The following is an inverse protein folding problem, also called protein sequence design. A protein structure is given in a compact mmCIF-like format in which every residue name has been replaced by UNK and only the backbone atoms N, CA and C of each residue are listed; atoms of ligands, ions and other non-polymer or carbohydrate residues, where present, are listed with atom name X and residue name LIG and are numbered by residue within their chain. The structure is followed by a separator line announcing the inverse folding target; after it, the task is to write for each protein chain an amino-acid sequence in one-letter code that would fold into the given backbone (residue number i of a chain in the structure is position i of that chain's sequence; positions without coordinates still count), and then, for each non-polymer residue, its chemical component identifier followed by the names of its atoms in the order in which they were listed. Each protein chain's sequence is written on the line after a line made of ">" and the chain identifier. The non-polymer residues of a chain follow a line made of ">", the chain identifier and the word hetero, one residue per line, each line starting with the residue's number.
data_IF_395784390065
#
_entry.id   IF_395784390065
#
_cell.length_a   1.000
_cell.length_b   1.000
_cell.length_c   1.000
_cell.angle_alpha   90.00
_cell.angle_beta   90.00
_cell.angle_gamma   90.00
#
_symmetry.space_group_name_H-M   'P 1'
#
loop_
_entity.id
_entity.type
_entity.pdbx_description
1 polymer ?
#
# COMPACT_ATOMS: atom_id res chain seq x y z
N UNK A 1 12.84 -26.65 29.92
CA UNK A 1 13.11 -26.75 28.68
C UNK A 1 11.44 -25.99 27.94
N UNK A 2 10.47 -26.66 27.92
CA UNK A 2 9.27 -26.17 26.98
C UNK A 2 8.65 -24.78 27.03
N UNK A 3 8.73 -24.36 28.25
CA UNK A 3 8.40 -22.54 28.44
C UNK A 3 9.25 -22.01 28.03
N UNK A 4 10.28 -22.02 27.61
CA UNK A 4 11.17 -21.15 26.99
C UNK A 4 11.13 -21.20 25.29
N UNK A 5 10.37 -22.27 24.72
CA UNK A 5 10.04 -22.31 23.56
C UNK A 5 8.88 -21.92 23.41
N UNK A 6 7.87 -21.61 23.84
CA UNK A 6 6.31 -21.00 24.13
C UNK A 6 6.78 -19.60 24.20
N UNK A 7 7.39 -19.03 25.30
CA UNK A 7 7.84 -17.54 25.27
C UNK A 7 8.29 -16.83 24.02
N UNK A 8 9.34 -18.05 23.38
CA UNK A 8 9.63 -17.33 22.38
C UNK A 8 8.56 -17.37 21.02
N UNK A 9 8.24 -18.45 20.44
CA UNK A 9 6.85 -18.66 19.42
C UNK A 9 5.69 -17.27 19.97
N UNK A 10 5.38 -17.10 21.31
CA UNK A 10 4.63 -16.02 21.43
C UNK A 10 5.45 -14.30 21.02
N UNK A 11 6.56 -14.07 21.19
CA UNK A 11 7.16 -13.43 20.92
C UNK A 11 7.22 -12.85 19.01
N UNK A 12 7.40 -14.46 18.56
CA UNK A 12 7.68 -13.91 16.99
C UNK A 12 5.93 -14.01 16.55
N UNK A 13 4.87 -14.21 17.25
CA UNK A 13 3.56 -14.50 16.65
C UNK A 13 3.43 -12.48 17.09
N UNK A 14 3.71 -12.01 18.38
CA UNK A 14 3.36 -10.53 18.47
C UNK A 14 4.20 -9.90 17.19
N UNK A 15 5.44 -10.18 17.19
CA UNK A 15 6.11 -9.40 15.93
C UNK A 15 5.17 -9.47 14.63
N UNK A 16 4.65 -10.81 14.46
CA UNK A 16 3.88 -10.81 13.29
C UNK A 16 2.82 -10.06 13.19
N UNK A 17 1.91 -10.05 14.14
CA UNK A 17 0.95 -9.33 14.26
C UNK A 17 1.27 -7.40 14.25
N UNK A 18 2.25 -7.44 15.00
CA UNK A 18 2.62 -5.73 14.76
C UNK A 18 3.11 -5.45 12.84
N UNK A 19 3.76 -5.98 12.73
CA UNK A 19 4.12 -6.34 10.98
C UNK A 19 2.75 -5.98 10.09
N UNK A 20 2.03 -6.94 10.82
CA UNK A 20 1.02 -7.08 9.94
C UNK A 20 -0.17 -5.80 9.96
N UNK A 21 0.05 -5.10 11.04
CA UNK A 21 -1.06 -3.80 11.48
C UNK A 21 -0.39 -2.64 10.67
N UNK A 22 0.97 -2.71 10.60
CA UNK A 22 1.60 -1.98 10.10
C UNK A 22 1.22 -1.98 8.39
N UNK A 23 1.93 -3.07 7.80
CA UNK A 23 1.69 -3.58 6.73
C UNK A 23 0.14 -2.90 6.06
N UNK A 24 -1.07 -3.34 6.69
CA UNK A 24 -2.35 -2.89 6.52
C UNK A 24 -2.53 -1.72 6.33
N UNK A 25 -2.12 -0.95 7.55
CA UNK A 25 -2.36 0.89 7.58
C UNK A 25 -1.38 1.17 6.18
N UNK A 26 -0.62 0.31 5.65
CA UNK A 26 0.38 0.84 4.89
C UNK A 26 -0.04 0.73 3.31
N UNK A 27 -0.98 -0.17 3.45
CA UNK A 27 -1.87 -0.53 2.53
C UNK A 27 -3.06 0.68 2.09
N UNK A 28 -3.57 0.94 3.27
CA UNK A 28 -4.94 1.53 3.00
C UNK A 28 -4.26 3.14 2.69
N UNK A 29 -3.37 3.45 3.47
CA UNK A 29 -2.90 4.75 3.31
C UNK A 29 -2.11 4.73 1.70
N UNK A 30 -1.60 3.76 1.21
CA UNK A 30 -1.47 3.70 -0.30
C UNK A 30 -2.71 3.95 -1.40
N UNK A 31 -3.07 3.09 -1.29
CA UNK A 31 -4.67 3.63 -1.77
C UNK A 31 -5.14 4.78 -1.93
N UNK A 32 -5.90 5.01 -0.75
CA UNK A 32 -5.88 6.83 -0.49
C UNK A 32 -4.76 7.65 -1.25
N UNK A 33 -4.09 7.75 -0.82
CA UNK A 33 -3.15 8.55 -1.38
C UNK A 33 -2.98 8.29 -3.26
N UNK A 34 -2.80 6.85 -3.85
CA UNK A 34 -2.69 6.79 -5.15
C UNK A 34 -3.99 7.47 -5.90
N UNK A 35 -5.13 7.40 -4.84
CA UNK A 35 -6.26 8.34 -5.29
C UNK A 35 -6.26 9.87 -5.47
N UNK A 36 -5.66 10.26 -4.19
CA UNK A 36 -5.29 11.85 -4.34
C UNK A 36 -4.43 12.35 -5.50
N UNK A 37 -3.74 11.73 -5.47
CA UNK A 37 -2.47 11.45 -6.55
C UNK A 37 -2.89 11.37 -7.74
N UNK A 38 -3.80 11.03 -8.30
CA UNK A 38 -4.10 10.18 -9.39
C UNK A 38 -4.96 11.64 -10.00
N UNK A 39 -6.43 12.08 -8.85
CA UNK A 39 -7.35 13.10 -8.98
C UNK A 39 -6.29 14.65 -9.29
N UNK A 40 -5.06 14.93 -8.55
CA UNK A 40 -4.28 15.94 -8.71
C UNK A 40 -3.94 15.77 -9.78
N UNK A 41 -3.65 14.94 -11.36
CA UNK A 41 -2.67 14.83 -12.47
C UNK A 41 -4.33 14.71 -13.54
N UNK A 42 -5.46 14.98 -13.01
CA UNK A 42 -6.44 14.82 -14.27
C UNK A 42 -6.18 13.35 -14.70
N UNK A 43 -6.01 12.21 -13.71
CA UNK A 43 -6.66 10.77 -14.32
C UNK A 43 -7.45 10.20 -13.11
N UNK A 44 -8.35 9.15 -13.53
CA UNK A 44 -9.34 8.46 -13.23
C UNK A 44 -8.91 7.97 -11.72
N UNK A 45 -9.57 8.85 -10.63
CA UNK A 45 -8.81 7.84 -9.33
C UNK A 45 -9.05 6.66 -9.02
N UNK A 46 -10.72 6.57 -9.26
CA UNK A 46 -10.91 5.14 -8.41
C UNK A 46 -10.20 4.16 -9.47
N UNK A 47 -10.16 3.96 -10.95
CA UNK A 47 -9.33 3.12 -11.66
C UNK A 47 -7.65 3.07 -10.90
N UNK A 48 -7.03 4.03 -10.72
CA UNK A 48 -5.58 4.22 -9.97
C UNK A 48 -5.73 3.72 -8.55
N UNK A 49 -6.32 3.52 -7.51
CA UNK A 49 -6.69 3.33 -6.58
C UNK A 49 -7.35 1.60 -6.69
N UNK A 50 -8.06 0.92 -7.48
CA UNK A 50 -8.13 -0.44 -7.28
C UNK A 50 -6.85 -0.87 -8.10
N UNK A 51 -6.46 -0.19 -9.10
CA UNK A 51 -5.24 -0.74 -9.73
C UNK A 51 -4.34 -1.05 -8.49
N UNK A 52 -3.65 -0.48 -7.47
CA UNK A 52 -2.89 -0.61 -6.69
C UNK A 52 -3.64 -1.14 -5.29
N UNK A 53 -4.98 -1.10 -5.03
CA UNK A 53 -5.58 -2.70 -4.52
C UNK A 53 -5.53 -3.91 -4.70
N UNK A 54 -5.84 -3.98 -5.91
CA UNK A 54 -6.12 -5.19 -6.70
C UNK A 54 -4.89 -5.60 -7.36
N UNK A 55 -4.05 -5.08 -7.94
CA UNK A 55 -3.13 -5.96 -8.45
C UNK A 55 -1.70 -5.90 -7.20
N UNK A 56 -1.70 -6.76 -6.38
CA UNK A 56 -0.96 -7.57 -5.55
C UNK A 56 0.20 -6.04 -5.07
N UNK A 57 -0.26 -5.38 -3.70
CA UNK A 57 0.14 -4.19 -3.17
C UNK A 57 1.60 -5.13 -2.77
N UNK A 58 2.61 -4.48 -3.39
CA UNK A 58 2.91 -3.06 -4.15
C UNK A 58 3.00 -2.84 -5.45
N UNK A 59 3.20 -3.72 -6.15
CA UNK A 59 3.12 -4.33 -7.61
C UNK A 59 2.26 -3.09 -8.45
N UNK A 60 1.28 -2.69 -7.83
CA UNK A 60 0.09 -1.53 -8.34
C UNK A 60 0.45 -0.25 -8.21
N UNK A 61 1.14 -0.17 -6.56
CA UNK A 61 1.89 1.33 -6.73
C UNK A 61 2.89 1.35 -7.36
N UNK A 62 3.64 0.62 -7.75
CA UNK A 62 4.93 0.99 -8.29
C UNK A 62 4.51 0.91 -9.94
N UNK A 63 4.00 0.43 -10.03
CA UNK A 63 3.06 0.64 -11.61
C UNK A 63 2.56 2.36 -11.66
N UNK A 64 1.38 2.63 -11.08
CA UNK A 64 1.18 3.96 -10.85
C UNK A 64 2.55 5.29 -10.97
N UNK A 65 3.77 4.73 -9.78
CA UNK A 65 4.53 5.68 -9.28
C UNK A 65 5.35 5.37 -10.48
N UNK A 66 5.38 4.67 -11.57
CA UNK A 66 6.51 4.56 -12.96
C UNK A 66 5.49 5.28 -14.41
N UNK A 67 4.15 4.97 -14.36
CA UNK A 67 3.24 5.78 -15.18
C UNK A 67 2.77 7.10 -14.82
N UNK A 68 2.81 7.56 -13.72
CA UNK A 68 2.12 8.55 -13.29
C UNK A 68 2.64 9.84 -14.25
N UNK A 69 1.74 11.14 -14.82
CA UNK A 69 2.43 11.54 -15.28
C UNK A 69 3.45 12.83 -14.66
N UNK A 70 4.37 13.65 -15.03
CA UNK A 70 5.23 14.27 -13.93
C UNK A 70 4.45 15.64 -14.14
N UNK A 71 3.48 16.31 -14.64
CA UNK A 71 2.75 17.24 -14.52
C UNK A 71 1.37 17.50 -14.66
N UNK A 72 0.53 18.18 -14.33
CA UNK A 72 -0.97 18.40 -15.06
C UNK A 72 -0.42 19.25 -16.42
N UNK A 73 -0.38 18.04 -16.98
CA UNK A 73 -0.34 18.64 -18.76
C UNK A 73 -1.44 19.49 -18.66
N UNK A 74 -1.79 20.62 -18.55
CA UNK A 74 -2.85 21.15 -19.05
C UNK A 74 -2.99 21.04 -20.00
N UNK A 75 -4.73 20.23 -20.47
CA UNK A 75 -5.38 20.20 -21.71
C UNK A 75 -5.43 21.07 -22.02
N UNK A 76 -5.09 21.93 -23.31
CA UNK A 76 -5.27 23.20 -24.22
C UNK A 76 -6.50 22.61 -24.53
#
# INVERSE_FOLDING_TARGET
>A
MEQSYTSFLAGLGLIGIIVGIVLLVFIFWSVIWSYQDARRRGKSPWLVALMVLLMVWPVGLIIWLLLRPQKTEQQV
#
